data_IF_643049470953
#
_entry.id   IF_643049470953
#
_cell.length_a   1.000
_cell.length_b   1.000
_cell.length_c   1.000
_cell.angle_alpha   90.00
_cell.angle_beta   90.00
_cell.angle_gamma   90.00
#
_symmetry.space_group_name_H-M   'P 1'
#
loop_
_entity.id
_entity.type
_entity.pdbx_description
1 polymer ?
#
# COMPACT_ATOMS: atom_id res chain seq x y z
N UNK A 1 -24.09 -14.71 11.23
CA UNK A 1 -23.04 -15.02 11.25
C UNK A 1 -22.42 -15.68 10.07
N UNK A 2 -21.96 -14.18 9.52
CA UNK A 2 -20.30 -13.87 8.58
C UNK A 2 -20.04 -12.94 8.60
N UNK A 3 -18.73 -13.03 9.57
CA UNK A 3 -17.85 -12.26 9.86
C UNK A 3 -17.03 -12.60 8.28
N UNK A 4 -16.61 -11.64 7.77
CA UNK A 4 -16.01 -11.49 6.36
C UNK A 4 -15.27 -11.10 7.45
N UNK A 5 -14.25 -10.87 7.91
CA UNK A 5 -13.36 -10.50 8.56
C UNK A 5 -11.97 -11.29 7.77
N UNK A 6 -11.78 -11.27 6.33
CA UNK A 6 -11.46 -12.02 5.44
C UNK A 6 -10.88 -11.84 4.64
N UNK A 7 -9.64 -10.52 4.47
CA UNK A 7 -9.02 -10.30 3.35
C UNK A 7 -9.50 -9.77 2.39
N UNK A 8 -11.01 -9.68 2.12
CA UNK A 8 -11.80 -9.37 0.97
C UNK A 8 -12.78 -8.14 1.71
N UNK A 9 -12.43 -7.38 2.71
CA UNK A 9 -12.74 -6.71 3.46
C UNK A 9 -13.24 -5.14 3.19
N UNK A 10 -12.81 -4.77 1.68
CA UNK A 10 -13.10 -3.19 1.78
C UNK A 10 -14.70 -3.47 0.71
N UNK A 11 -15.81 -2.53 1.22
CA UNK A 11 -16.40 -2.44 0.59
C UNK A 11 -16.70 -1.75 -0.60
N UNK A 12 -16.89 -2.33 -1.86
CA UNK A 12 -16.86 -1.82 -3.23
C UNK A 12 -15.56 -1.79 -4.33
N UNK A 13 -15.06 -2.55 -4.07
CA UNK A 13 -13.84 -3.44 -5.08
C UNK A 13 -13.36 -4.83 -5.11
N UNK A 14 -13.77 -5.71 -6.05
CA UNK A 14 -13.67 -6.68 -6.12
C UNK A 14 -11.93 -7.18 -6.17
N UNK A 15 -11.79 -8.25 -6.07
CA UNK A 15 -10.41 -9.10 -5.48
C UNK A 15 -9.32 -8.46 -6.52
N UNK A 16 -9.71 -8.45 -8.08
CA UNK A 16 -8.85 -7.67 -8.96
C UNK A 16 -8.93 -6.41 -8.39
N UNK A 17 -9.76 -5.69 -8.32
CA UNK A 17 -9.68 -4.05 -7.75
C UNK A 17 -8.35 -4.14 -6.43
N UNK A 18 -8.17 -4.99 -5.81
CA UNK A 18 -7.42 -5.02 -4.84
C UNK A 18 -6.00 -5.15 -5.35
N UNK A 19 -5.68 -6.45 -6.09
CA UNK A 19 -4.59 -6.87 -6.71
C UNK A 19 -4.07 -5.50 -7.91
N UNK A 20 -5.27 -4.40 -8.30
CA UNK A 20 -4.69 -3.81 -9.44
C UNK A 20 -3.97 -2.72 -8.59
N UNK A 21 -5.24 -2.32 -7.14
CA UNK A 21 -4.58 -1.02 -6.54
C UNK A 21 -3.28 -1.50 -5.95
N UNK A 22 -3.21 -2.28 -5.36
CA UNK A 22 -1.62 -2.84 -5.05
C UNK A 22 -0.78 -2.62 -5.95
N UNK A 23 -0.66 -3.06 -6.66
CA UNK A 23 0.43 -2.86 -7.90
C UNK A 23 0.69 -1.07 -8.48
N UNK A 24 -0.67 -0.83 -8.88
CA UNK A 24 -0.18 1.06 -9.16
C UNK A 24 0.24 1.43 -7.63
N UNK A 25 -0.41 1.30 -6.36
CA UNK A 25 0.25 2.09 -5.45
C UNK A 25 1.99 1.86 -5.41
N UNK A 26 2.52 0.45 -5.06
CA UNK A 26 3.52 0.15 -5.65
C UNK A 26 4.48 0.91 -6.45
N UNK A 27 3.92 0.86 -7.58
CA UNK A 27 4.10 1.78 -9.19
C UNK A 27 4.61 2.99 -8.06
N UNK A 28 3.50 3.58 -8.19
CA UNK A 28 3.43 5.26 -7.79
C UNK A 28 4.57 5.90 -6.72
N UNK A 29 4.38 4.80 -5.39
CA UNK A 29 5.40 5.22 -4.43
C UNK A 29 6.60 4.84 -4.46
N UNK A 30 7.02 4.17 -5.94
CA UNK A 30 8.18 3.95 -6.14
C UNK A 30 9.06 5.26 -7.01
N UNK A 31 8.40 5.42 -7.98
CA UNK A 31 8.15 6.73 -8.78
C UNK A 31 8.40 8.07 -8.01
N UNK A 32 7.62 8.01 -6.82
CA UNK A 32 7.70 9.38 -6.09
C UNK A 32 8.84 9.20 -5.24
N UNK A 33 9.53 8.15 -4.69
CA UNK A 33 10.69 8.21 -4.23
C UNK A 33 11.70 8.61 -4.82
N UNK A 34 11.93 8.15 -6.42
CA UNK A 34 12.76 8.49 -7.14
C UNK A 34 13.93 6.99 -7.12
N UNK A 35 13.65 5.60 -6.81
CA UNK A 35 13.93 4.90 -6.51
C UNK A 35 13.99 3.92 -7.66
N UNK A 36 15.18 3.21 -8.10
CA UNK A 36 14.83 1.64 -9.46
C UNK A 36 14.76 0.77 -8.31
N UNK A 37 13.63 0.19 -7.78
CA UNK A 37 13.76 -1.06 -7.60
C UNK A 37 12.93 -2.13 -8.60
N UNK A 38 13.58 -3.29 -7.99
CA UNK A 38 13.21 -4.44 -8.92
C UNK A 38 10.89 -4.63 -8.96
N UNK A 39 10.68 -4.60 -9.87
CA UNK A 39 9.41 -5.16 -10.41
C UNK A 39 8.90 -6.17 -9.00
N UNK A 40 9.55 -6.87 -8.58
CA UNK A 40 9.23 -7.74 -6.92
C UNK A 40 8.76 -7.21 -5.98
N UNK A 41 9.86 -6.07 -5.23
CA UNK A 41 9.86 -5.16 -4.82
C UNK A 41 8.57 -4.13 -4.45
N UNK A 42 8.40 -3.68 -5.76
CA UNK A 42 6.79 -2.66 -5.99
C UNK A 42 5.77 -3.26 -5.73
N UNK A 43 5.67 -4.75 -5.96
CA UNK A 43 4.79 -5.43 -5.89
C UNK A 43 5.04 -5.99 -4.18
N UNK A 44 5.74 -6.48 -3.37
CA UNK A 44 5.82 -6.26 -2.62
C UNK A 44 5.29 -5.36 -1.32
N UNK A 45 6.13 -3.92 -1.53
CA UNK A 45 5.74 -2.73 -0.98
C UNK A 45 4.27 -2.52 -0.86
N UNK A 46 3.77 -2.69 -2.43
CA UNK A 46 2.29 -2.18 -2.75
C UNK A 46 1.04 -3.07 -1.92
N UNK A 47 1.51 -4.05 -1.32
CA UNK A 47 1.00 -5.75 -0.78
C UNK A 47 1.13 -4.92 0.75
N UNK A 48 2.69 -4.72 0.95
CA UNK A 48 2.45 -4.13 2.72
C UNK A 48 2.13 -2.47 3.18
N UNK A 49 2.03 -2.35 1.49
CA UNK A 49 1.65 -0.41 1.89
C UNK A 49 -0.01 -0.76 2.10
N UNK A 50 -0.99 -1.86 1.02
CA UNK A 50 -2.55 -1.51 1.37
C UNK A 50 -2.68 -2.18 3.29
N UNK A 51 -1.80 -2.99 3.70
CA UNK A 51 -2.23 -3.23 5.39
C UNK A 51 -1.52 -2.21 6.48
N UNK A 52 -0.45 -1.21 6.31
CA UNK A 52 -0.43 -0.47 6.67
C UNK A 52 -1.39 0.94 6.72
N UNK A 53 -1.32 1.46 5.87
CA UNK A 53 -2.47 2.59 4.64
C UNK A 53 -3.21 1.92 5.57
N UNK A 54 -4.29 1.12 5.39
CA UNK A 54 -5.70 0.67 5.80
C UNK A 54 -5.55 1.02 7.20
N UNK A 55 -4.61 0.28 8.20
CA UNK A 55 -4.17 0.45 9.29
C UNK A 55 -4.02 1.74 9.88
N UNK A 56 -3.54 2.30 9.12
CA UNK A 56 -3.48 3.78 9.95
C UNK A 56 -4.65 4.97 9.50
N UNK A 57 -5.01 4.84 8.38
CA UNK A 57 -7.10 5.15 8.14
C UNK A 57 -7.71 5.21 8.74
N UNK A 58 -7.88 3.46 9.42
CA UNK A 58 -8.26 3.08 10.77
C UNK A 58 -8.57 3.75 11.74
N UNK A 59 -6.80 4.25 11.69
CA UNK A 59 -6.94 4.31 13.53
C UNK A 59 -6.63 6.05 13.79
N UNK A 60 -6.63 7.01 12.27
CA UNK A 60 -6.74 7.87 12.60
C UNK A 60 -8.28 8.14 12.36
N UNK A 61 -9.25 7.66 12.05
CA UNK A 61 -11.12 7.94 11.97
C UNK A 61 -11.28 8.17 10.33
N UNK A 62 -10.30 7.72 9.50
CA UNK A 62 -10.65 8.13 8.02
C UNK A 62 -11.28 6.97 7.30
N UNK A 63 -12.73 7.04 6.92
CA UNK A 63 -13.11 6.09 6.15
C UNK A 63 -12.51 6.19 4.99
N UNK A 64 -12.33 5.39 4.05
CA UNK A 64 -12.06 5.56 2.60
C UNK A 64 -12.85 4.58 2.20
N UNK A 65 -13.40 4.67 0.85
CA UNK A 65 -14.44 4.01 0.56
C UNK A 65 -14.83 3.99 -1.34
N UNK A 66 -14.59 2.87 -1.78
CA UNK A 66 -14.30 2.69 -3.00
C UNK A 66 -13.01 2.44 -3.99
N UNK A 67 -12.76 2.34 -4.63
CA UNK A 67 -11.18 2.48 -5.47
C UNK A 67 -10.24 3.32 -5.91
N UNK A 68 -10.69 4.53 -5.74
CA UNK A 68 -9.80 5.47 -5.45
C UNK A 68 -9.44 5.83 -4.24
N UNK A 69 -10.50 5.70 -3.10
CA UNK A 69 -10.12 5.81 -1.36
C UNK A 69 -8.82 4.57 -1.60
N UNK A 70 -9.55 3.73 -1.65
CA UNK A 70 -8.13 2.58 -1.45
C UNK A 70 -7.14 2.43 -2.08
N UNK A 71 -6.70 2.98 -3.53
CA UNK A 71 -5.98 3.30 -4.10
C UNK A 71 -5.03 4.85 -3.29
N UNK A 72 -6.02 5.75 -2.77
CA UNK A 72 -4.75 6.76 -2.03
C UNK A 72 -4.13 6.06 -0.92
N UNK A 73 -4.80 5.41 0.10
CA UNK A 73 -4.42 4.76 1.20
C UNK A 73 -3.25 3.68 1.09
N UNK A 74 -3.53 2.67 -0.10
CA UNK A 74 -2.23 1.80 -0.60
C UNK A 74 -1.16 2.98 -0.78
N UNK A 75 -1.40 3.61 -2.06
CA UNK A 75 -0.38 4.53 -1.81
C UNK A 75 0.59 5.68 -0.70
N UNK A 76 0.02 6.33 0.29
CA UNK A 76 0.23 6.39 1.22
C UNK A 76 1.20 5.66 2.11
N UNK A 77 0.74 4.47 2.40
CA UNK A 77 1.29 3.34 3.24
C UNK A 77 2.47 2.83 2.34
N UNK A 78 2.78 2.55 1.33
CA UNK A 78 3.28 2.14 0.33
C UNK A 78 4.76 3.01 -0.11
N UNK A 79 4.22 4.63 0.48
CA UNK A 79 5.38 5.33 0.37
C UNK A 79 5.89 5.55 1.92
N UNK A 80 5.26 5.30 2.79
CA UNK A 80 5.62 5.83 4.16
C UNK A 80 6.72 4.05 4.34
N UNK A 81 6.31 2.71 3.75
CA UNK A 81 7.23 1.75 4.07
C UNK A 81 8.49 2.43 3.04
N UNK A 82 8.32 2.45 1.76
CA UNK A 82 9.82 2.63 0.73
C UNK A 82 10.15 4.24 1.59
N UNK A 83 10.12 4.99 2.62
CA UNK A 83 10.65 6.02 2.99
C UNK A 83 11.90 5.36 4.49
N UNK A 84 11.15 4.43 4.94
CA UNK A 84 11.65 3.40 6.34
C UNK A 84 12.86 2.70 5.64
N UNK A 85 12.45 2.19 4.62
CA UNK A 85 13.01 0.80 4.02
C UNK A 85 14.34 1.92 3.72
N UNK A 86 13.96 2.56 2.95
CA UNK A 86 15.25 3.40 1.91
C UNK A 86 16.31 4.46 2.94
N UNK A 87 15.45 4.65 4.20
CA UNK A 87 16.24 5.25 5.40
C UNK A 87 17.28 4.22 6.25
N UNK A 88 16.93 2.99 5.89
CA UNK A 88 18.14 2.04 6.58
C UNK A 88 18.80 1.26 5.46
N UNK A 89 18.75 1.67 3.91
CA UNK A 89 19.42 1.47 3.31
C UNK A 89 20.90 2.81 3.02
N UNK A 90 20.43 4.12 3.80
CA UNK A 90 21.31 4.94 3.42
C UNK A 90 22.49 4.75 4.61
N UNK A 91 22.52 3.58 5.38
CA UNK A 91 23.49 3.08 6.41
C UNK A 91 24.22 2.20 6.42
N UNK A 92 24.18 1.31 5.27
CA UNK A 92 24.94 0.49 4.29
C UNK A 92 26.00 0.38 3.76
N UNK A 93 25.71 1.53 3.45
CA UNK A 93 26.91 2.29 2.27
C UNK A 93 27.96 3.01 2.77
N UNK A 94 28.25 2.92 4.14
CA UNK A 94 29.74 3.75 4.14
C UNK A 94 30.98 2.25 5.20
#
# INVERSE_FOLDING_TARGET
MEQDFGIMGMPGVGFFGLLLIGFLAGYVAEKTMNRDHGFLTNILVGIAGSFVGGTLAGLVGVSFYGFLGNLVVAILGAILILWIFGRSESRRTR
#
